data_IF_392429411756
#
_entry.id   IF_392429411756
#
_cell.length_a   1.000
_cell.length_b   1.000
_cell.length_c   1.000
_cell.angle_alpha   90.00
_cell.angle_beta   90.00
_cell.angle_gamma   90.00
#
_symmetry.space_group_name_H-M   'P 1'
#
loop_
_entity.id
_entity.type
_entity.pdbx_description
1 polymer ?
#
# COMPACT_ATOMS: atom_id res chain seq x y z
N UNK A 1 6.02 -9.36 1.38
CA UNK A 1 4.60 -8.66 0.54
C UNK A 1 4.88 -7.63 1.45
N UNK A 2 4.36 -5.89 0.52
CA UNK A 2 4.20 -4.79 1.36
C UNK A 2 3.23 -4.10 0.35
N UNK A 3 2.03 -4.12 0.31
CA UNK A 3 0.51 -3.05 0.02
C UNK A 3 0.55 -1.66 0.11
N UNK A 4 0.53 -1.08 -0.55
CA UNK A 4 0.37 0.61 -0.43
C UNK A 4 -0.33 1.25 -1.43
N UNK A 5 -0.91 1.89 -0.68
CA UNK A 5 -2.28 2.75 -1.77
C UNK A 5 -1.48 4.18 -1.96
N UNK A 6 -1.53 4.09 -3.34
CA UNK A 6 -0.86 5.11 -3.89
C UNK A 6 -1.79 6.18 -4.73
N UNK A 7 -1.84 7.63 -3.92
CA UNK A 7 -3.05 8.27 -4.62
C UNK A 7 -2.45 10.29 -4.38
N UNK A 8 -3.30 10.61 -5.40
CA UNK A 8 -2.88 12.28 -5.31
C UNK A 8 -3.69 12.67 -4.10
N UNK A 9 -3.01 13.70 -3.64
CA UNK A 9 -3.94 14.68 -2.66
C UNK A 9 -5.00 15.49 -3.53
N UNK A 10 -6.18 15.72 -2.81
CA UNK A 10 -7.35 17.00 -3.54
C UNK A 10 -6.47 17.88 -4.22
N UNK A 11 -5.06 18.79 -3.41
CA UNK A 11 -4.58 19.83 -3.82
C UNK A 11 -3.88 19.13 -4.90
N UNK A 12 -2.97 17.77 -5.17
CA UNK A 12 -2.56 17.89 -6.29
C UNK A 12 -3.35 17.04 -7.82
N UNK A 13 -4.54 16.66 -6.96
CA UNK A 13 -5.54 16.56 -8.27
C UNK A 13 -6.32 18.07 -8.86
N UNK A 14 -6.80 18.92 -8.24
CA UNK A 14 -6.63 19.93 -8.44
C UNK A 14 -6.05 20.97 -9.37
N UNK A 15 -4.98 21.09 -8.50
CA UNK A 15 -3.73 22.01 -9.10
C UNK A 15 -2.95 21.39 -11.01
N UNK A 16 -3.67 19.95 -10.80
CA UNK A 16 -2.88 19.08 -11.95
C UNK A 16 -1.28 18.91 -11.70
N UNK A 17 -0.52 19.41 -10.68
CA UNK A 17 0.69 18.77 -9.96
C UNK A 17 1.20 17.91 -10.95
N UNK A 18 2.55 18.23 -11.41
CA UNK A 18 3.32 17.11 -11.78
C UNK A 18 4.22 16.66 -11.06
N UNK A 19 3.55 14.50 -10.82
CA UNK A 19 4.57 14.21 -10.02
C UNK A 19 5.59 13.02 -10.45
N UNK A 20 6.39 13.42 -9.54
CA UNK A 20 7.98 13.06 -9.21
C UNK A 20 8.54 12.61 -8.54
N UNK A 21 9.96 12.06 -8.52
CA UNK A 21 10.26 11.71 -7.03
C UNK A 21 10.73 12.49 -6.07
N UNK A 22 10.67 13.86 -6.44
CA UNK A 22 10.74 14.90 -5.90
C UNK A 22 9.59 15.50 -5.34
N UNK A 23 8.56 15.59 -6.10
CA UNK A 23 7.33 15.60 -5.62
C UNK A 23 6.18 14.72 -5.75
N UNK A 24 6.34 13.51 -4.84
CA UNK A 24 5.29 12.33 -4.93
C UNK A 24 4.30 12.08 -5.12
N UNK A 25 2.89 11.09 -5.43
CA UNK A 25 2.08 11.49 -4.72
C UNK A 25 2.37 10.78 -3.16
N UNK A 26 0.95 11.15 -2.64
CA UNK A 26 0.42 9.92 -1.53
C UNK A 26 0.59 8.59 -1.36
N UNK A 27 1.56 8.23 -0.22
CA UNK A 27 1.39 7.12 -0.29
C UNK A 27 1.10 6.61 1.38
N UNK A 28 0.27 5.52 1.83
CA UNK A 28 -0.42 4.95 2.69
C UNK A 28 0.39 3.14 2.99
N UNK A 29 1.07 2.99 3.88
CA UNK A 29 0.87 1.23 3.90
C UNK A 29 -0.52 0.79 4.54
N UNK A 30 -0.60 -0.18 3.92
CA UNK A 30 -1.60 -0.86 4.23
C UNK A 30 -1.60 -2.53 5.21
N UNK A 31 -2.33 -2.58 6.18
CA UNK A 31 -2.14 -4.29 6.73
C UNK A 31 -3.50 -5.23 6.90
N UNK A 32 -3.05 -5.84 6.09
CA UNK A 32 -4.39 -7.30 6.30
C UNK A 32 -4.75 -7.22 7.82
N UNK A 33 -6.01 -7.82 8.41
CA UNK A 33 -6.04 -8.43 9.66
C UNK A 33 -5.03 -9.68 9.59
N UNK A 34 -5.10 -10.92 8.88
CA UNK A 34 -4.71 -12.16 9.02
C UNK A 34 -3.14 -12.28 8.52
N UNK A 35 -2.78 -10.82 8.00
CA UNK A 35 -1.40 -10.37 8.06
C UNK A 35 -0.56 -9.46 8.41
N UNK A 36 -0.34 -9.43 9.78
CA UNK A 36 0.67 -8.18 10.42
C UNK A 36 1.80 -7.87 9.50
N UNK A 37 1.96 -6.59 9.60
CA UNK A 37 2.82 -5.78 8.86
C UNK A 37 4.07 -6.11 9.97
N UNK A 38 5.39 -5.90 9.84
CA UNK A 38 6.84 -5.44 10.50
C UNK A 38 6.76 -3.88 10.62
N UNK A 39 8.10 -3.23 11.52
CA UNK A 39 7.99 -1.70 11.42
C UNK A 39 8.43 -1.49 9.81
N UNK A 40 8.71 -2.06 8.96
CA UNK A 40 8.73 -1.40 7.84
C UNK A 40 7.50 -1.48 6.26
N UNK A 41 6.81 -2.32 7.27
CA UNK A 41 5.75 -2.48 6.43
C UNK A 41 5.81 -3.62 5.61
N UNK A 42 6.29 -4.80 5.96
CA UNK A 42 6.29 -6.14 5.00
C UNK A 42 5.34 -7.09 5.83
N UNK A 43 4.96 -7.71 5.48
CA UNK A 43 4.44 -9.42 5.47
C UNK A 43 5.14 -10.30 5.16
N UNK A 44 5.31 -11.59 5.95
CA UNK A 44 5.88 -12.58 5.42
C UNK A 44 4.81 -13.40 3.80
N UNK A 45 5.69 -13.54 3.19
CA UNK A 45 4.92 -13.77 1.97
C UNK A 45 4.11 -15.21 2.11
N UNK A 46 4.52 -15.94 2.75
CA UNK A 46 3.68 -17.46 3.45
C UNK A 46 2.28 -16.73 3.85
N UNK A 47 2.26 -16.04 4.91
CA UNK A 47 1.38 -15.42 5.74
C UNK A 47 -0.05 -15.35 4.80
N UNK A 48 0.67 -14.09 3.47
CA UNK A 48 0.18 -13.58 2.51
C UNK A 48 -0.54 -14.15 1.57
N UNK A 49 0.27 -15.46 1.15
CA UNK A 49 -0.71 -16.73 0.61
C UNK A 49 -1.39 -16.83 1.39
N UNK A 50 -1.58 -17.54 2.40
CA UNK A 50 -2.75 -18.46 3.31
C UNK A 50 -4.04 -17.31 3.04
N UNK A 51 -3.87 -16.03 3.61
CA UNK A 51 -4.99 -15.19 3.25
C UNK A 51 -5.65 -15.11 1.79
N UNK A 52 -4.44 -15.15 0.98
CA UNK A 52 -5.42 -14.77 -0.28
C UNK A 52 -6.44 -16.31 -0.86
N UNK A 53 -5.32 -16.93 -0.19
CA UNK A 53 -5.87 -18.44 -0.91
C UNK A 53 -7.50 -18.84 0.46
N UNK A 54 -7.44 -18.49 1.34
CA UNK A 54 -8.30 -18.59 1.77
C UNK A 54 -9.46 -17.67 1.59
N UNK A 55 -9.32 -16.17 0.88
CA UNK A 55 -10.62 -15.43 0.64
C UNK A 55 -11.02 -15.91 -0.87
N UNK A 56 -10.11 -16.75 -1.81
CA UNK A 56 -10.30 -17.03 -2.91
C UNK A 56 -11.11 -17.93 -2.81
N UNK A 57 -11.51 -18.96 -2.30
CA UNK A 57 -12.25 -20.01 -2.15
C UNK A 57 -13.73 -19.76 -1.59
#
# INVERSE_FOLDING_TARGET
MKIEYVYQSTAQLRNADALTLQSPPQRVTLALNGCPVDADGFCPMETFKTVMNQAAK
#
